data_IF_053029933032
#
_entry.id   IF_053029933032
#
_cell.length_a   1.000
_cell.length_b   1.000
_cell.length_c   1.000
_cell.angle_alpha   90.00
_cell.angle_beta   90.00
_cell.angle_gamma   90.00
#
_symmetry.space_group_name_H-M   'P 1'
#
loop_
_entity.id
_entity.type
_entity.pdbx_description
1 polymer ?
#
# COMPACT_ATOMS: atom_id res chain seq x y z
N UNK A 1 29.61 -10.98 28.05
CA UNK A 1 27.99 -11.06 28.60
C UNK A 1 26.53 -11.03 27.51
N UNK A 2 26.11 -12.17 27.72
CA UNK A 2 24.66 -12.57 26.49
C UNK A 2 23.68 -11.57 26.41
N UNK A 3 23.93 -10.67 25.39
CA UNK A 3 22.78 -9.48 25.07
C UNK A 3 21.42 -10.63 24.80
N UNK A 4 20.39 -10.07 25.71
CA UNK A 4 19.16 -10.51 26.08
C UNK A 4 18.03 -9.69 25.17
N UNK A 5 17.23 -10.24 24.38
CA UNK A 5 16.25 -9.30 23.62
C UNK A 5 14.86 -10.38 23.96
N UNK A 6 13.85 -8.94 23.80
CA UNK A 6 12.09 -9.20 24.01
C UNK A 6 11.98 -10.15 22.90
N UNK A 7 12.00 -9.92 21.56
CA UNK A 7 11.81 -10.49 20.17
C UNK A 7 12.78 -10.66 19.50
N UNK A 8 12.61 -11.76 18.61
CA UNK A 8 13.60 -12.03 17.71
C UNK A 8 12.16 -12.26 16.25
N UNK A 9 12.71 -11.20 14.90
CA UNK A 9 12.15 -11.24 14.11
C UNK A 9 13.00 -11.71 12.63
N UNK A 10 12.45 -13.30 12.31
CA UNK A 10 12.96 -13.28 11.29
C UNK A 10 12.82 -12.92 9.50
N UNK A 11 13.76 -12.25 9.10
CA UNK A 11 13.76 -11.70 7.90
C UNK A 11 13.20 -10.04 8.10
N UNK A 12 14.42 -9.41 7.31
CA UNK A 12 13.93 -7.99 7.47
C UNK A 12 14.08 -7.18 5.89
N UNK A 13 12.85 -8.08 5.85
CA UNK A 13 12.15 -6.91 4.39
C UNK A 13 11.07 -5.74 4.97
N UNK A 14 10.13 -5.23 4.31
CA UNK A 14 9.60 -3.98 4.91
C UNK A 14 8.26 -4.34 6.08
N UNK A 15 7.66 -5.77 6.01
CA UNK A 15 6.86 -6.44 6.89
C UNK A 15 7.94 -6.90 8.51
N UNK A 16 8.88 -7.24 8.86
CA UNK A 16 9.80 -7.16 9.59
C UNK A 16 10.32 -5.97 10.10
N UNK A 17 10.68 -5.22 9.13
CA UNK A 17 11.77 -3.86 9.60
C UNK A 17 10.31 -3.12 10.15
N UNK A 18 8.83 -3.32 9.51
CA UNK A 18 7.85 -2.49 10.34
C UNK A 18 7.09 -3.02 11.60
N UNK A 19 7.20 -4.20 11.66
CA UNK A 19 7.40 -4.88 12.91
C UNK A 19 8.20 -4.88 14.20
N UNK A 20 9.29 -4.80 13.49
CA UNK A 20 10.64 -4.00 14.84
C UNK A 20 10.30 -2.49 15.35
N UNK A 21 10.48 -1.93 14.30
CA UNK A 21 9.93 -0.44 13.84
C UNK A 21 8.82 -0.11 15.66
N UNK A 22 7.82 -0.75 15.15
CA UNK A 22 6.57 -0.19 15.89
C UNK A 22 6.71 -1.10 17.35
N UNK A 23 7.53 -2.24 17.54
CA UNK A 23 8.20 -3.05 19.08
C UNK A 23 8.88 -2.25 19.56
N UNK A 24 9.77 -1.62 19.13
CA UNK A 24 10.93 -0.22 19.56
C UNK A 24 9.94 0.73 20.08
N UNK A 25 9.03 1.46 19.38
CA UNK A 25 8.60 2.16 19.61
C UNK A 25 7.52 2.31 20.84
N UNK A 26 7.55 1.02 21.42
CA UNK A 26 7.16 0.68 22.71
C UNK A 26 7.50 0.04 23.70
N UNK A 27 9.49 0.44 23.14
CA UNK A 27 10.16 0.24 24.39
C UNK A 27 10.88 -1.54 24.30
N UNK A 28 10.34 -2.32 23.57
CA UNK A 28 10.47 -3.88 23.07
C UNK A 28 12.99 -3.61 22.54
N UNK A 29 13.14 -4.51 23.61
CA UNK A 29 14.05 -4.99 22.86
C UNK A 29 14.26 -6.01 21.82
N UNK A 30 14.51 -5.56 20.04
CA UNK A 30 13.80 -6.25 19.23
C UNK A 30 15.53 -6.45 18.25
N UNK A 31 15.65 -7.71 17.81
CA UNK A 31 16.25 -8.24 17.27
C UNK A 31 16.15 -8.89 15.99
N UNK A 32 16.41 -8.21 14.87
CA UNK A 32 15.93 -8.93 12.99
C UNK A 32 16.86 -9.86 12.94
N UNK A 33 17.08 -11.01 12.47
CA UNK A 33 17.64 -12.07 11.78
C UNK A 33 17.19 -12.11 10.53
N UNK A 34 18.10 -11.71 9.64
CA UNK A 34 18.36 -11.76 8.12
C UNK A 34 19.36 -12.49 7.74
N UNK A 35 19.02 -13.15 6.25
CA UNK A 35 19.85 -14.25 5.72
C UNK A 35 21.24 -13.56 4.50
N UNK A 36 20.69 -12.01 4.36
CA UNK A 36 21.27 -11.35 2.93
C UNK A 36 21.32 -9.66 3.84
N UNK A 37 21.10 -8.68 3.44
CA UNK A 37 21.02 -8.03 3.64
C UNK A 37 19.34 -7.18 3.70
N UNK A 38 19.35 -5.88 4.80
CA UNK A 38 17.81 -5.64 4.97
C UNK A 38 17.46 -5.18 3.69
N UNK A 39 16.29 -6.00 3.29
CA UNK A 39 15.02 -4.98 2.28
C UNK A 39 15.46 -5.35 1.06
N UNK A 40 16.79 -6.46 0.49
CA UNK A 40 17.26 -7.20 -0.36
C UNK A 40 16.76 -7.63 -1.26
N UNK A 41 15.22 -8.39 -0.96
CA UNK A 41 14.31 -9.13 -2.04
C UNK A 41 13.50 -8.82 -2.61
N UNK A 42 12.13 -8.89 -2.32
CA UNK A 42 10.86 -8.22 -2.58
C UNK A 42 10.61 -6.88 -2.14
N UNK A 43 10.94 -6.74 -1.24
CA UNK A 43 10.66 -5.25 -0.97
C UNK A 43 11.57 -3.96 -1.42
N UNK A 44 12.56 -4.46 -2.09
CA UNK A 44 13.37 -3.68 -2.83
C UNK A 44 12.70 -3.75 -4.26
N UNK A 45 12.37 -4.62 -4.89
CA UNK A 45 11.64 -4.67 -6.39
C UNK A 45 10.73 -4.46 -5.98
N UNK A 46 9.72 -4.30 -5.47
CA UNK A 46 8.50 -3.74 -4.93
C UNK A 46 8.06 -2.24 -6.05
N UNK A 47 7.22 -1.74 -6.69
CA UNK A 47 7.10 -0.51 -6.79
C UNK A 47 6.12 0.62 -5.93
N UNK A 48 5.94 0.40 -5.18
CA UNK A 48 5.47 0.78 -3.18
C UNK A 48 3.98 0.94 -3.49
N UNK A 49 3.07 0.81 -4.52
CA UNK A 49 2.05 0.64 -4.58
C UNK A 49 1.39 0.40 -3.25
N UNK A 50 0.18 1.38 -2.53
CA UNK A 50 -0.67 1.38 -1.33
C UNK A 50 -2.06 1.02 -2.06
N UNK A 51 -2.42 -0.33 -2.58
CA UNK A 51 -3.13 -0.64 -3.44
C UNK A 51 -4.38 -1.32 -2.65
N UNK A 52 -4.92 -0.87 -1.81
CA UNK A 52 -6.22 -0.80 -0.74
C UNK A 52 -7.27 -1.06 -1.79
N UNK A 53 -7.59 -0.20 -2.69
CA UNK A 53 -8.75 -0.34 -3.32
C UNK A 53 -8.48 -0.80 -4.54
N UNK A 54 -7.33 -1.38 -4.63
CA UNK A 54 -6.80 -2.32 -5.60
C UNK A 54 -6.69 -3.49 -6.09
N UNK A 55 -6.53 -5.25 -4.40
CA UNK A 55 -6.29 -5.67 -4.42
C UNK A 55 -7.87 -6.79 -4.74
N UNK A 56 -8.53 -6.31 -4.55
CA UNK A 56 -9.65 -6.86 -4.56
C UNK A 56 -10.81 -6.72 -4.84
N UNK A 57 -11.88 -7.93 -5.70
CA UNK A 57 -12.21 -7.79 -6.38
C UNK A 57 -13.70 -7.63 -5.67
N UNK A 58 -13.62 -8.32 -4.43
CA UNK A 58 -15.08 -8.45 -3.70
C UNK A 58 -14.69 -7.79 -1.83
N UNK A 59 -15.48 -7.41 -1.27
CA UNK A 59 -15.19 -7.64 0.16
C UNK A 59 -14.55 -8.64 0.96
N UNK A 60 -13.61 -8.59 1.24
CA UNK A 60 -13.10 -9.37 3.03
C UNK A 60 -12.61 -8.58 3.70
N UNK A 61 -12.24 -9.68 5.02
CA UNK A 61 -11.87 -8.94 5.97
C UNK A 61 -10.53 -8.35 5.62
N UNK A 62 -9.40 -8.70 5.49
CA UNK A 62 -7.86 -7.99 5.20
C UNK A 62 -8.17 -6.89 4.62
N UNK A 63 -9.38 -6.28 3.62
CA UNK A 63 -9.70 -4.72 3.25
C UNK A 63 -9.57 -3.94 4.23
N UNK A 64 -10.30 -4.22 5.52
CA UNK A 64 -10.36 -3.13 7.02
C UNK A 64 -9.08 -3.21 6.97
N UNK A 65 -7.88 -4.20 7.55
CA UNK A 65 -6.49 -3.95 8.07
C UNK A 65 -6.07 -3.11 6.93
N UNK A 66 -6.07 -3.53 5.54
CA UNK A 66 -5.12 -2.70 4.72
C UNK A 66 -5.57 -1.11 4.53
N UNK A 67 -7.19 -1.13 4.59
CA UNK A 67 -7.26 0.70 5.42
C UNK A 67 -7.00 1.66 6.32
N UNK A 68 -7.19 0.38 7.40
CA UNK A 68 -6.35 0.53 8.68
C UNK A 68 -4.84 1.08 8.71
N UNK A 69 -4.14 0.15 8.00
CA UNK A 69 -3.04 0.44 7.72
C UNK A 69 -2.21 1.65 6.61
N UNK A 70 -3.16 1.65 5.93
CA UNK A 70 -2.82 3.01 4.94
C UNK A 70 -3.30 4.52 5.52
N UNK A 71 -4.20 4.28 6.32
CA UNK A 71 -4.80 5.80 7.13
C UNK A 71 -3.59 6.03 8.33
N UNK A 72 -2.44 5.13 8.55
CA UNK A 72 -1.36 5.72 9.01
C UNK A 72 -0.18 6.57 8.24
N UNK A 73 0.18 5.95 6.97
CA UNK A 73 0.73 5.92 6.24
C UNK A 73 1.31 7.69 6.10
N UNK A 74 0.79 8.97 5.84
CA UNK A 74 0.80 10.10 6.19
C UNK A 74 1.61 10.57 7.44
N UNK A 75 1.36 9.92 8.54
CA UNK A 75 2.29 10.10 9.73
C UNK A 75 3.45 9.64 9.91
N UNK A 76 3.08 8.11 9.51
CA UNK A 76 4.33 7.26 9.54
C UNK A 76 5.63 8.23 8.13
N UNK A 77 5.15 8.28 6.81
CA UNK A 77 5.78 9.36 6.34
C UNK A 77 6.87 10.37 7.00
N UNK A 78 6.21 10.95 7.66
CA UNK A 78 6.86 12.13 7.94
C UNK A 78 7.69 11.95 9.21
N UNK A 79 6.90 10.69 10.00
CA UNK A 79 8.14 10.56 10.99
C UNK A 79 9.46 9.69 10.54
N UNK A 80 9.49 8.84 9.48
CA UNK A 80 10.42 8.43 9.16
C UNK A 80 11.39 9.64 8.13
N UNK A 81 11.01 10.63 7.58
CA UNK A 81 11.82 11.69 7.24
C UNK A 81 12.18 12.59 8.14
N UNK A 82 11.92 12.74 9.50
CA UNK A 82 12.53 13.25 10.61
C UNK A 82 13.22 12.46 10.97
N UNK A 83 13.55 11.33 11.59
CA UNK A 83 14.00 10.62 12.01
C UNK A 83 14.94 9.90 11.31
N UNK A 84 14.96 9.70 9.97
CA UNK A 84 16.47 9.00 9.47
C UNK A 84 16.61 9.93 8.02
N UNK A 85 16.07 11.35 7.73
CA UNK A 85 16.90 12.37 6.95
C UNK A 85 15.91 11.93 5.48
N UNK A 86 15.28 10.42 5.35
CA UNK A 86 15.01 9.28 3.62
C UNK A 86 13.76 10.29 3.90
N UNK A 87 13.01 10.56 2.66
CA UNK A 87 12.06 11.20 2.01
C UNK A 87 11.32 9.55 1.31
N UNK A 88 10.63 8.96 1.71
CA UNK A 88 9.79 7.79 1.38
C UNK A 88 9.29 8.19 0.13
N UNK A 89 9.00 9.15 -0.42
CA UNK A 89 8.13 9.96 -2.02
C UNK A 89 6.67 9.07 -1.86
N UNK A 90 6.17 9.35 -0.46
CA UNK A 90 4.89 9.50 -0.24
C UNK A 90 3.32 10.17 -0.67
N UNK A 91 2.99 9.70 -1.44
CA UNK A 91 1.73 10.70 -2.29
C UNK A 91 0.58 9.66 -2.43
N UNK A 92 -0.55 11.02 -2.45
CA UNK A 92 -1.79 10.62 -2.55
C UNK A 92 -3.00 11.23 -3.56
N UNK A 93 -2.27 9.94 -5.05
CA UNK A 93 -3.12 10.49 -6.04
C UNK A 93 -3.80 9.79 -6.70
N UNK A 94 -4.14 8.84 -5.95
CA UNK A 94 -5.42 7.79 -5.98
C UNK A 94 -4.82 7.02 -7.08
N UNK A 95 -5.96 5.89 -7.45
CA UNK A 95 -5.41 4.88 -8.45
C UNK A 95 -6.47 4.59 -9.47
N UNK A 96 -6.32 4.98 -11.06
CA UNK A 96 -7.68 4.61 -11.97
C UNK A 96 -7.40 2.51 -12.10
N UNK A 97 -8.69 2.39 -11.84
CA UNK A 97 -8.88 1.06 -12.66
C UNK A 97 -9.52 1.43 -14.13
N UNK A 98 -8.96 0.90 -15.33
CA UNK A 98 -9.64 0.45 -16.30
C UNK A 98 -10.30 -0.20 -17.07
N UNK A 99 -10.98 0.10 -18.10
CA UNK A 99 -11.43 -0.67 -19.27
C UNK A 99 -11.72 -0.84 -20.13
N UNK A 100 -11.56 -1.73 -21.42
CA UNK A 100 -11.21 -1.65 -22.91
C UNK A 100 -12.45 -2.71 -23.32
N UNK A 101 -13.68 -2.87 -22.48
CA UNK A 101 -14.56 -3.74 -23.33
C UNK A 101 -15.62 -3.54 -22.02
N UNK A 102 -16.85 -3.72 -22.26
CA UNK A 102 -18.08 -3.30 -21.63
C UNK A 102 -18.20 -4.67 -20.29
N UNK A 103 -17.53 -5.49 -20.10
CA UNK A 103 -17.66 -6.77 -19.16
C UNK A 103 -16.52 -6.50 -18.37
N UNK A 104 -15.20 -5.94 -18.65
CA UNK A 104 -14.52 -5.20 -17.74
C UNK A 104 -14.85 -3.57 -16.62
N UNK A 105 -16.10 -2.85 -17.67
CA UNK A 105 -16.36 -1.97 -16.99
C UNK A 105 -17.82 -2.17 -15.98
N UNK A 106 -18.28 -3.37 -16.50
CA UNK A 106 -19.35 -3.95 -15.73
C UNK A 106 -18.70 -4.61 -14.45
N UNK A 107 -17.33 -5.33 -14.69
CA UNK A 107 -16.47 -5.66 -13.28
C UNK A 107 -16.73 -4.59 -12.13
N UNK A 108 -15.48 -3.28 -13.12
CA UNK A 108 -15.04 -2.11 -12.53
C UNK A 108 -16.28 -1.64 -11.71
N UNK A 109 -17.27 -1.08 -11.98
CA UNK A 109 -18.90 -0.52 -11.49
C UNK A 109 -19.23 -1.66 -10.11
N UNK A 110 -19.13 -3.18 -10.23
CA UNK A 110 -19.46 -3.57 -9.31
C UNK A 110 -18.27 -3.38 -8.06
N UNK A 111 -17.41 -3.69 -8.12
CA UNK A 111 -15.78 -2.89 -7.53
C UNK A 111 -16.71 -1.71 -6.79
N UNK A 112 -16.57 -0.98 -7.56
CA UNK A 112 -17.04 0.63 -7.31
C UNK A 112 -18.04 0.38 -6.10
N UNK A 113 -19.18 0.18 -6.52
CA UNK A 113 -20.48 -0.38 -5.39
C UNK A 113 -20.25 -0.55 -4.27
N UNK A 114 -19.13 -1.54 -3.90
CA UNK A 114 -19.39 -2.37 -2.83
C UNK A 114 -18.26 -1.49 -2.07
N UNK A 115 -17.34 -1.05 -2.76
CA UNK A 115 -16.58 -0.29 -2.06
C UNK A 115 -16.99 1.16 -1.60
N UNK A 116 -17.96 1.59 -2.38
CA UNK A 116 -18.40 3.23 -1.48
C UNK A 116 -19.49 2.48 -0.55
N UNK A 117 -19.95 1.64 -0.57
CA UNK A 117 -20.57 1.09 0.34
C UNK A 117 -19.94 1.02 1.99
N UNK A 118 -18.33 0.34 1.59
CA UNK A 118 -17.89 0.86 3.02
C UNK A 118 -17.01 2.13 3.04
N UNK A 119 -17.35 3.24 2.50
CA UNK A 119 -16.93 4.23 3.10
C UNK A 119 -15.42 4.51 2.06
N UNK A 120 -15.09 3.57 1.06
CA UNK A 120 -14.56 4.36 0.23
C UNK A 120 -14.88 5.62 -1.08
N UNK A 121 -13.90 6.55 -1.31
CA UNK A 121 -14.09 7.27 -2.24
C UNK A 121 -13.68 6.79 -3.75
N UNK A 122 -14.84 6.64 -4.47
CA UNK A 122 -14.77 6.36 -5.42
C UNK A 122 -15.81 6.48 -6.67
N UNK A 123 -15.53 6.68 -7.50
CA UNK A 123 -16.15 7.52 -8.73
C UNK A 123 -15.76 7.30 -10.42
N UNK A 124 -16.49 7.14 -11.41
CA UNK A 124 -16.77 6.78 -12.42
C UNK A 124 -16.41 7.57 -13.10
N UNK A 125 -15.36 7.46 -14.56
CA UNK A 125 -14.84 8.27 -15.35
C UNK A 125 -15.01 7.93 -16.63
N UNK A 126 -15.36 8.66 -17.46
CA UNK A 126 -15.05 8.68 -18.77
C UNK A 126 -13.82 8.61 -19.53
N UNK A 127 -13.88 7.31 -20.55
CA UNK A 127 -12.36 7.65 -21.16
C UNK A 127 -11.71 8.71 -21.72
N UNK A 128 -12.32 9.49 -22.25
CA UNK A 128 -12.33 10.77 -22.54
C UNK A 128 -11.75 11.55 -21.31
N UNK A 129 -12.81 11.38 -20.25
CA UNK A 129 -12.45 12.57 -18.81
C UNK A 129 -11.15 11.98 -18.45
N UNK A 130 -10.67 10.41 -18.25
CA UNK A 130 -9.28 10.28 -18.01
C UNK A 130 -8.17 10.55 -19.06
N UNK A 131 -8.55 10.65 -20.13
CA UNK A 131 -7.16 10.89 -21.00
C UNK A 131 -6.78 12.26 -21.42
N UNK A 132 -7.74 13.79 -20.78
CA UNK A 132 -7.84 14.81 -20.35
C UNK A 132 -6.50 14.48 -19.38
N UNK A 133 -6.65 13.83 -18.45
CA UNK A 133 -5.23 13.85 -16.90
C UNK A 133 -4.30 13.19 -17.24
N UNK A 134 -4.30 11.84 -17.96
CA UNK A 134 -3.49 10.76 -18.63
C UNK A 134 -3.53 10.39 -20.00
N UNK A 135 -3.06 11.46 -20.52
CA UNK A 135 -3.00 11.30 -22.21
C UNK A 135 -1.93 10.63 -22.88
N UNK A 136 -1.37 9.73 -22.18
CA UNK A 136 -0.76 8.34 -22.75
C UNK A 136 -1.76 7.20 -22.28
N UNK A 137 -2.64 7.71 -22.19
CA UNK A 137 -3.61 6.19 -21.83
C UNK A 137 -4.49 5.43 -23.66
N UNK A 138 -4.37 4.69 -24.04
CA UNK A 138 -5.17 4.26 -25.61
C UNK A 138 -6.38 4.82 -24.76
N UNK A 139 -6.49 4.66 -26.75
CA UNK A 139 -8.11 5.41 -26.89
C UNK A 139 -9.04 4.43 -27.00
N UNK A 140 -8.83 3.28 -26.74
CA UNK A 140 -9.70 2.24 -26.35
C UNK A 140 -9.88 1.63 -24.82
N UNK A 141 -9.62 2.55 -24.31
CA UNK A 141 -10.18 3.13 -22.75
C UNK A 141 -11.67 3.39 -22.70
N UNK A 142 -12.44 3.11 -22.42
CA UNK A 142 -13.87 3.52 -22.37
C UNK A 142 -14.47 3.96 -20.63
#
# INVERSE_FOLDING_TARGET
MCEKYDVAIIGGGVIGSSVAHFLAERGHKVAIVEKQSIASEASKAAAGLLGVQAEWDAYNPLFELARESRAIFPQLAAVLREKTGIDIGYEEKGIYRIAQNEDEKERILHIMDWQQKTGEDSYFLTGDHVREKEPYLSESII
#
